data_IF_681758451368
#
_entry.id   IF_681758451368
#
_cell.length_a   1.000
_cell.length_b   1.000
_cell.length_c   1.000
_cell.angle_alpha   90.00
_cell.angle_beta   90.00
_cell.angle_gamma   90.00
#
_symmetry.space_group_name_H-M   'P 1'
#
loop_
_entity.id
_entity.type
_entity.pdbx_description
1 polymer ?
#
# COMPACT_ATOMS: atom_id res chain seq x y z
N UNK A 1 15.23 -11.14 0.72
CA UNK A 1 15.28 -9.74 1.24
C UNK A 1 17.14 -9.47 0.60
N UNK A 2 17.03 -8.28 -0.05
CA UNK A 2 18.70 -7.73 -0.37
C UNK A 2 18.75 -6.70 1.22
N UNK A 3 19.39 -7.21 1.86
CA UNK A 3 20.32 -6.29 3.13
C UNK A 3 21.63 -5.75 2.67
N UNK A 4 21.92 -5.15 1.19
CA UNK A 4 22.82 -4.40 0.93
C UNK A 4 22.36 -3.12 0.68
N UNK A 5 20.63 -3.00 0.59
CA UNK A 5 20.35 -1.48 0.49
C UNK A 5 20.08 -0.59 1.86
N UNK A 6 20.60 0.42 2.36
CA UNK A 6 20.66 0.92 3.65
C UNK A 6 20.55 2.32 3.39
N UNK A 7 20.16 2.90 2.22
CA UNK A 7 19.54 4.34 1.83
C UNK A 7 18.24 4.75 1.97
N UNK A 8 17.82 5.51 2.87
CA UNK A 8 16.55 5.99 3.00
C UNK A 8 16.02 6.95 1.80
N UNK A 9 15.55 5.46 1.13
CA UNK A 9 15.67 6.08 -0.74
C UNK A 9 14.33 6.70 -1.07
N UNK A 10 14.93 8.12 -2.01
CA UNK A 10 13.34 8.76 -2.36
C UNK A 10 12.77 7.30 -3.36
N UNK A 11 11.73 7.95 -3.57
CA UNK A 11 10.53 6.51 -4.41
C UNK A 11 11.24 6.83 -5.91
N UNK A 12 11.49 8.40 -6.28
CA UNK A 12 12.34 8.61 -7.93
C UNK A 12 13.48 8.05 -8.20
N UNK A 13 14.26 7.30 -6.75
CA UNK A 13 15.69 7.21 -7.59
C UNK A 13 15.66 5.64 -7.33
N UNK A 14 14.58 4.63 -6.86
CA UNK A 14 14.18 3.35 -7.21
C UNK A 14 14.22 2.48 -8.66
N UNK A 15 13.47 3.37 -9.47
CA UNK A 15 13.17 2.96 -10.69
C UNK A 15 13.62 4.04 -11.55
N UNK A 16 13.75 3.64 -12.79
CA UNK A 16 14.78 4.86 -14.06
C UNK A 16 12.87 4.36 -15.13
N UNK A 17 12.06 4.43 -15.62
CA UNK A 17 11.35 4.32 -16.77
C UNK A 17 11.73 4.56 -18.30
N UNK A 18 13.00 5.86 -18.27
CA UNK A 18 13.42 6.11 -19.15
C UNK A 18 15.25 5.25 -19.14
N UNK A 19 14.85 3.93 -18.93
CA UNK A 19 16.51 3.40 -18.39
C UNK A 19 15.64 1.75 -20.09
N UNK A 20 16.88 1.63 -20.60
CA UNK A 20 16.81 0.10 -21.49
C UNK A 20 16.10 -0.68 -20.99
N UNK A 21 16.41 -1.15 -18.94
CA UNK A 21 16.06 -2.22 -18.81
C UNK A 21 14.50 -1.74 -18.70
N UNK A 22 13.64 -3.44 -18.86
CA UNK A 22 12.02 -2.94 -18.44
C UNK A 22 12.12 -2.92 -17.25
N UNK A 23 10.79 -1.95 -17.30
CA UNK A 23 10.26 -1.19 -16.00
C UNK A 23 9.95 -2.65 -15.00
N UNK A 24 8.95 -3.38 -15.74
CA UNK A 24 8.46 -4.48 -14.54
C UNK A 24 9.81 -5.03 -13.77
N UNK A 25 11.22 -5.54 -14.65
CA UNK A 25 12.11 -6.16 -14.68
C UNK A 25 12.84 -5.29 -12.97
N UNK A 26 12.99 -4.32 -13.00
CA UNK A 26 13.03 -2.92 -12.14
C UNK A 26 12.70 -3.22 -11.20
N UNK A 27 11.50 -3.23 -10.94
CA UNK A 27 10.09 -3.29 -10.20
C UNK A 27 10.30 -4.60 -9.33
N UNK A 28 10.87 -5.69 -10.01
CA UNK A 28 11.22 -7.15 -9.60
C UNK A 28 12.60 -7.03 -8.87
N UNK A 29 13.33 -6.50 -9.14
CA UNK A 29 14.90 -5.96 -8.82
C UNK A 29 14.39 -5.35 -7.26
N UNK A 30 13.78 -4.57 -7.20
CA UNK A 30 13.39 -3.36 -6.45
C UNK A 30 12.82 -4.06 -4.56
N UNK A 31 11.96 -4.95 -5.41
CA UNK A 31 11.14 -5.66 -4.73
C UNK A 31 11.75 -6.25 -3.54
N UNK A 32 13.60 -7.17 -3.38
CA UNK A 32 13.97 -7.35 -2.26
C UNK A 32 14.68 -6.33 -1.13
N UNK A 33 14.85 -5.31 -1.68
CA UNK A 33 15.29 -4.38 -0.74
C UNK A 33 13.87 -3.52 0.12
N UNK A 34 12.97 -2.86 -1.08
CA UNK A 34 12.10 -1.96 -1.02
C UNK A 34 10.42 -2.67 -0.50
N UNK A 35 10.22 -3.70 -0.81
CA UNK A 35 8.83 -4.77 -0.72
C UNK A 35 7.99 -3.76 -1.71
N UNK A 36 7.00 -4.98 -2.02
CA UNK A 36 6.22 -4.62 -3.32
C UNK A 36 5.65 -3.08 -3.28
N UNK A 37 5.01 -2.39 -2.42
CA UNK A 37 4.21 -1.36 -2.15
C UNK A 37 5.49 -0.24 -2.77
N UNK A 38 6.67 -0.43 -2.21
CA UNK A 38 7.71 1.09 -2.30
C UNK A 38 7.96 0.54 -4.19
N UNK A 39 8.24 -0.61 -4.74
CA UNK A 39 8.62 -0.83 -5.99
C UNK A 39 7.55 -0.48 -6.80
N UNK A 40 6.38 -0.35 -6.50
CA UNK A 40 5.39 0.32 -7.55
C UNK A 40 4.95 1.77 -7.11
N UNK A 41 4.75 1.82 -6.25
CA UNK A 41 4.78 3.30 -5.94
C UNK A 41 5.73 3.72 -6.59
N UNK A 42 7.05 3.62 -6.39
CA UNK A 42 8.22 4.19 -7.79
C UNK A 42 7.96 4.40 -8.60
N UNK A 43 7.63 3.34 -9.04
CA UNK A 43 7.26 3.71 -10.69
C UNK A 43 5.68 4.38 -10.83
N UNK A 44 4.64 4.46 -9.98
CA UNK A 44 3.78 5.14 -10.00
C UNK A 44 4.36 6.76 -9.57
N UNK A 45 4.78 6.69 -9.04
CA UNK A 45 5.60 8.63 -9.05
C UNK A 45 6.05 9.11 -10.48
N UNK A 46 6.07 8.61 -11.43
CA UNK A 46 6.20 8.90 -12.75
C UNK A 46 5.44 9.24 -13.55
N UNK A 47 4.09 8.70 -12.81
CA UNK A 47 2.46 8.62 -14.03
C UNK A 47 2.02 10.36 -13.57
N UNK A 48 2.19 11.63 -14.32
CA UNK A 48 2.48 12.74 -14.57
C UNK A 48 0.61 13.06 -13.79
N UNK A 49 -0.67 12.93 -14.53
CA UNK A 49 -1.45 12.46 -14.35
C UNK A 49 -2.00 11.92 -12.75
N UNK A 50 -1.32 11.21 -12.10
CA UNK A 50 -1.54 10.99 -11.30
C UNK A 50 -0.80 11.69 -10.00
N UNK A 51 -1.69 12.71 -9.37
CA UNK A 51 -1.13 13.27 -8.10
C UNK A 51 -0.74 12.33 -7.04
N UNK A 52 0.21 12.00 -6.91
CA UNK A 52 1.28 10.66 -6.06
C UNK A 52 2.09 11.40 -5.24
N UNK A 53 1.71 11.35 -3.81
CA UNK A 53 2.23 12.32 -2.88
C UNK A 53 3.53 11.79 -2.36
N UNK A 54 4.87 13.27 -2.53
CA UNK A 54 6.15 12.84 -2.01
C UNK A 54 6.37 11.63 -1.16
N UNK A 55 7.26 10.94 -1.49
CA UNK A 55 7.50 9.76 -0.25
C UNK A 55 9.10 9.12 -0.58
N UNK A 56 9.31 8.33 0.68
CA UNK A 56 10.67 7.69 0.34
C UNK A 56 10.34 6.06 0.86
N UNK A 57 10.88 5.57 1.01
CA UNK A 57 11.34 3.72 1.50
C UNK A 57 12.49 3.75 2.08
N UNK A 58 11.62 3.25 3.90
CA UNK A 58 12.66 2.88 4.22
C UNK A 58 12.83 1.25 4.07
N UNK A 59 14.11 0.44 3.96
CA UNK A 59 14.34 -0.53 2.95
C UNK A 59 14.17 -1.84 4.50
N UNK A 60 14.28 -3.21 3.64
CA UNK A 60 13.90 -4.24 4.56
C UNK A 60 15.30 -4.78 5.58
N UNK A 61 16.49 -3.73 5.21
CA UNK A 61 17.75 -3.47 6.09
C UNK A 61 17.42 -3.27 7.74
N UNK A 62 16.65 -2.06 7.73
CA UNK A 62 16.57 -1.90 8.99
C UNK A 62 15.44 -2.50 9.74
N UNK A 63 14.46 -3.14 9.12
CA UNK A 63 13.81 -4.38 9.89
C UNK A 63 14.95 -5.34 10.35
N UNK A 64 15.53 -5.74 9.53
CA UNK A 64 16.46 -7.46 9.90
C UNK A 64 17.27 -6.77 10.78
N UNK A 65 17.76 -5.42 10.75
CA UNK A 65 18.65 -4.93 11.95
C UNK A 65 17.67 -4.72 13.48
N UNK A 66 16.58 -4.37 13.05
CA UNK A 66 15.94 -4.21 14.42
C UNK A 66 15.93 -5.78 14.94
N UNK A 67 15.03 -6.90 13.82
CA UNK A 67 14.90 -7.72 14.69
C UNK A 67 16.76 -8.79 15.03
N UNK A 68 17.35 -8.44 14.53
CA UNK A 68 18.80 -8.97 14.81
C UNK A 68 19.35 -8.73 16.41
N UNK A 69 19.54 -7.42 16.42
CA UNK A 69 19.79 -6.43 17.59
C UNK A 69 19.72 -6.65 18.55
N UNK A 70 17.94 -7.11 18.94
CA UNK A 70 16.71 -7.81 19.81
C UNK A 70 16.92 -9.01 20.06
N UNK A 71 17.57 -9.86 19.24
CA UNK A 71 17.44 -11.67 19.44
C UNK A 71 16.27 -11.98 19.05
N UNK A 72 15.08 -11.24 18.06
CA UNK A 72 13.96 -12.42 17.54
C UNK A 72 14.16 -12.17 16.93
N UNK A 73 15.24 -12.82 15.44
CA UNK A 73 15.59 -13.62 14.73
C UNK A 73 15.77 -15.54 15.43
N UNK A 74 16.39 -15.15 16.31
CA UNK A 74 16.78 -16.64 17.22
C UNK A 74 15.90 -17.24 17.57
N UNK A 75 14.70 -15.89 18.18
CA UNK A 75 13.46 -16.80 18.80
C UNK A 75 12.88 -17.04 17.49
N UNK A 76 12.29 -16.61 16.38
CA UNK A 76 11.97 -16.75 15.73
C UNK A 76 12.52 -18.15 15.01
N UNK A 77 13.62 -18.54 15.10
CA UNK A 77 14.25 -19.93 14.90
C UNK A 77 13.76 -20.72 15.41
N UNK A 78 13.63 -20.48 16.56
CA UNK A 78 12.99 -21.22 17.74
C UNK A 78 11.21 -21.79 17.39
N UNK A 79 10.46 -20.79 17.66
CA UNK A 79 9.62 -21.21 16.99
C UNK A 79 9.25 -22.25 15.62
N UNK A 80 9.76 -22.01 14.88
CA UNK A 80 9.85 -22.82 13.50
C UNK A 80 10.47 -24.55 14.06
N UNK A 81 11.24 -24.68 15.13
CA UNK A 81 11.01 -25.80 15.19
C UNK A 81 10.45 -26.73 16.34
N UNK A 82 9.77 -26.03 17.31
CA UNK A 82 9.04 -26.39 18.45
C UNK A 82 7.65 -26.53 18.04
N UNK A 83 7.78 -28.41 18.06
CA UNK A 83 6.55 -29.27 17.65
C UNK A 83 5.27 -28.38 18.23
N UNK A 84 4.78 -28.06 19.56
CA UNK A 84 3.67 -27.20 20.32
C UNK A 84 2.87 -26.02 19.52
N UNK A 85 4.22 -25.72 18.72
CA UNK A 85 4.10 -24.23 17.97
C UNK A 85 3.86 -24.34 16.58
N UNK A 86 3.98 -25.79 15.87
CA UNK A 86 4.04 -25.99 14.76
C UNK A 86 2.41 -26.44 15.38
N UNK A 87 1.71 -27.77 15.52
CA UNK A 87 0.89 -28.19 15.74
C UNK A 87 -0.33 -27.78 16.36
N UNK A 88 -0.01 -26.87 17.10
CA UNK A 88 -1.23 -25.89 17.99
C UNK A 88 -1.69 -24.33 17.66
N UNK A 89 -2.66 -23.91 17.66
CA UNK A 89 -2.38 -23.44 16.85
C UNK A 89 -2.85 -21.95 18.18
N UNK A 90 -3.16 -22.42 19.29
CA UNK A 90 -3.78 -21.28 20.11
C UNK A 90 -1.76 -20.98 20.94
N UNK A 91 -1.20 -22.27 20.83
CA UNK A 91 -0.07 -22.21 21.10
C UNK A 91 0.87 -20.87 20.34
N UNK A 92 0.62 -21.36 19.05
CA UNK A 92 0.94 -20.16 18.04
C UNK A 92 0.86 -19.00 18.16
N UNK A 93 -0.28 -18.80 17.93
CA UNK A 93 -0.70 -17.33 18.36
C UNK A 93 -0.65 -16.68 19.35
N UNK A 94 -0.56 -17.53 21.20
CA UNK A 94 0.30 -17.04 22.04
C UNK A 94 1.43 -16.52 22.16
N UNK A 95 2.55 -17.19 21.28
CA UNK A 95 3.75 -17.12 21.23
C UNK A 95 4.43 -15.89 19.94
N UNK A 96 3.23 -15.71 18.94
CA UNK A 96 3.36 -14.71 17.80
C UNK A 96 2.83 -12.97 18.91
N UNK A 97 1.74 -13.11 19.11
CA UNK A 97 1.21 -12.15 20.44
C UNK A 97 2.51 -11.84 20.94
N UNK A 98 2.52 -12.35 21.90
CA UNK A 98 4.23 -12.24 22.98
C UNK A 98 5.43 -11.89 22.24
N UNK A 99 5.47 -12.46 20.91
CA UNK A 99 7.00 -12.06 19.98
C UNK A 99 6.25 -10.13 19.82
N UNK A 100 5.21 -10.22 19.05
CA UNK A 100 4.99 -8.60 19.00
C UNK A 100 4.33 -7.36 20.11
N UNK A 101 4.16 -8.22 21.89
CA UNK A 101 4.44 -7.34 22.83
C UNK A 101 5.93 -7.08 22.55
N UNK A 102 6.49 -7.88 22.87
CA UNK A 102 8.41 -7.79 22.93
C UNK A 102 8.69 -6.80 21.88
N UNK A 103 8.73 -6.29 20.80
CA UNK A 103 9.11 -5.78 19.72
C UNK A 103 8.39 -4.53 19.94
N UNK A 104 7.29 -3.94 20.19
CA UNK A 104 6.55 -3.21 20.84
C UNK A 104 7.24 -2.50 22.02
N UNK A 105 7.76 -3.04 22.59
CA UNK A 105 9.05 -2.73 24.04
C UNK A 105 10.59 -2.13 23.61
N UNK A 106 10.82 -2.96 22.40
CA UNK A 106 12.04 -3.46 22.09
C UNK A 106 12.68 -1.59 21.56
N UNK A 107 13.70 -1.63 21.72
CA UNK A 107 14.94 -0.20 21.10
C UNK A 107 15.46 -0.30 19.99
N UNK A 108 15.29 0.79 19.24
CA UNK A 108 15.60 1.21 17.79
C UNK A 108 16.86 1.18 17.76
N UNK A 109 17.86 1.15 17.36
CA UNK A 109 18.82 1.78 16.77
C UNK A 109 18.84 3.39 16.38
N UNK A 110 19.62 3.76 17.30
CA UNK A 110 19.87 5.30 17.90
C UNK A 110 19.87 6.15 15.88
N UNK A 111 20.95 5.31 15.85
CA UNK A 111 22.00 6.50 14.55
C UNK A 111 20.85 5.96 13.30
N UNK A 112 20.01 5.13 13.44
CA UNK A 112 19.06 5.19 12.09
C UNK A 112 17.76 5.83 12.65
N UNK A 113 17.50 6.29 14.08
CA UNK A 113 16.12 6.85 14.41
C UNK A 113 16.88 8.02 13.94
N UNK A 114 17.86 8.72 14.15
CA UNK A 114 18.23 10.27 13.96
C UNK A 114 18.48 10.48 12.62
N UNK A 115 19.09 10.01 11.89
CA UNK A 115 18.79 9.75 10.51
C UNK A 115 17.42 10.06 9.75
N UNK A 116 16.46 9.20 10.36
CA UNK A 116 15.26 9.22 10.04
C UNK A 116 14.54 10.63 10.43
N UNK A 117 14.67 10.75 11.31
CA UNK A 117 14.02 11.66 11.78
C UNK A 117 14.70 13.23 11.57
N UNK A 118 15.83 13.12 10.86
CA UNK A 118 16.87 14.17 10.18
C UNK A 118 15.93 14.24 8.37
N UNK A 119 15.75 13.38 8.49
CA UNK A 119 15.34 13.44 6.70
C UNK A 119 14.03 13.70 6.93
N UNK A 120 13.07 13.27 7.78
CA UNK A 120 11.86 13.63 8.20
C UNK A 120 11.57 15.47 8.01
N UNK A 121 12.25 16.03 9.26
CA UNK A 121 12.69 17.13 9.54
C UNK A 121 12.81 18.12 8.09
N UNK A 122 13.61 17.59 7.62
CA UNK A 122 14.37 18.32 6.37
C UNK A 122 13.24 18.57 5.23
N UNK A 123 12.80 16.76 4.58
CA UNK A 123 12.31 17.17 2.95
C UNK A 123 10.66 16.96 3.81
N UNK A 124 9.99 16.79 5.27
CA UNK A 124 8.54 16.97 4.95
C UNK A 124 8.80 17.30 6.31
N UNK A 125 8.93 18.76 6.21
CA UNK A 125 8.85 19.44 7.73
C UNK A 125 7.34 19.58 8.00
N UNK A 126 6.83 20.00 9.23
CA UNK A 126 5.72 19.73 10.30
C UNK A 126 4.46 19.03 9.65
N UNK A 127 4.77 17.65 9.15
CA UNK A 127 4.01 17.00 9.01
C UNK A 127 3.96 15.46 9.23
N UNK A 128 2.71 14.87 9.50
CA UNK A 128 1.95 13.84 10.00
C UNK A 128 2.95 12.71 9.26
N UNK A 129 2.98 11.70 8.75
CA UNK A 129 3.39 10.87 8.68
C UNK A 129 3.18 9.25 8.15
N UNK A 130 2.70 9.02 7.13
CA UNK A 130 2.20 7.68 7.30
C UNK A 130 3.24 6.56 6.88
N UNK A 131 3.21 5.63 7.32
CA UNK A 131 4.24 4.45 7.32
C UNK A 131 3.45 3.33 7.02
N UNK A 132 3.49 3.08 5.97
CA UNK A 132 2.63 2.07 5.18
C UNK A 132 3.43 0.55 5.20
N UNK A 133 3.04 -0.86 5.64
CA UNK A 133 4.08 -2.36 5.38
C UNK A 133 4.06 -2.19 3.97
N UNK A 134 5.31 -2.35 3.20
CA UNK A 134 5.59 -3.23 1.91
C UNK A 134 6.53 -4.36 2.42
N UNK A 135 5.96 -5.59 2.00
CA UNK A 135 6.65 -6.43 1.99
C UNK A 135 7.46 -7.14 1.13
N UNK A 136 8.25 -7.85 1.28
CA UNK A 136 9.14 -8.40 -0.45
C UNK A 136 8.61 -9.72 -0.76
N UNK A 137 7.08 -9.94 0.24
CA UNK A 137 6.50 -10.98 -0.24
C UNK A 137 5.04 -11.01 -0.47
N UNK A 138 4.66 -9.62 -0.47
CA UNK A 138 3.81 -8.61 -1.36
C UNK A 138 3.72 -9.18 -2.90
N UNK A 139 2.37 -9.44 -3.38
CA UNK A 139 2.87 -9.32 -4.85
C UNK A 139 3.13 -10.28 -5.34
N UNK A 140 3.47 -11.36 -5.11
CA UNK A 140 4.16 -12.78 -5.66
C UNK A 140 3.04 -13.56 -5.69
N UNK A 141 3.05 -13.15 -6.95
CA UNK A 141 1.96 -14.30 -7.96
C UNK A 141 0.43 -13.94 -7.56
N UNK A 142 -0.08 -14.97 -6.92
CA UNK A 142 -1.15 -15.00 -6.55
C UNK A 142 -1.46 -14.72 -4.92
N UNK A 143 -0.58 -14.22 -4.51
CA UNK A 143 -0.56 -13.43 -2.98
C UNK A 143 -0.02 -11.90 -2.97
N UNK A 144 -1.44 -11.36 -2.89
CA UNK A 144 -1.35 -10.38 -2.79
C UNK A 144 -0.94 -9.18 -1.42
N UNK A 145 -1.15 -9.92 -0.65
CA UNK A 145 -1.29 -9.70 1.13
C UNK A 145 -1.79 -8.60 1.53
N UNK A 146 -2.79 -8.42 0.66
CA UNK A 146 -4.07 -7.57 1.15
C UNK A 146 -4.50 -7.36 2.93
N UNK A 147 -4.63 -6.34 3.23
CA UNK A 147 -5.00 -6.40 4.85
C UNK A 147 -4.34 -6.88 5.73
N UNK A 148 -3.27 -7.90 5.21
CA UNK A 148 -2.46 -8.65 6.64
C UNK A 148 -1.93 -8.27 7.72
N UNK A 149 -1.55 -7.16 7.05
CA UNK A 149 -0.29 -6.05 7.73
C UNK A 149 -0.61 -5.08 7.97
N UNK A 150 -0.10 -4.06 9.01
CA UNK A 150 -1.00 -2.90 9.56
C UNK A 150 -0.06 -1.50 8.99
N UNK A 151 -0.81 -0.57 9.13
CA UNK A 151 -0.06 0.88 8.35
C UNK A 151 -0.26 1.85 9.85
N UNK A 152 0.56 2.71 10.18
CA UNK A 152 0.92 3.86 11.10
C UNK A 152 0.92 5.03 10.79
N UNK A 153 0.55 6.17 11.69
CA UNK A 153 0.98 7.52 11.51
C UNK A 153 1.78 7.38 12.28
N UNK A 154 2.77 8.36 12.36
CA UNK A 154 3.97 8.67 13.38
C UNK A 154 4.22 10.50 12.74
N UNK A 155 4.67 11.02 14.00
CA UNK A 155 5.10 12.50 13.84
C UNK A 155 6.70 12.86 14.26
N UNK A 156 7.46 12.89 13.94
CA UNK A 156 8.88 13.03 14.64
C UNK A 156 8.69 14.31 15.67
N UNK A 157 8.17 15.18 16.12
CA UNK A 157 7.37 16.42 16.35
C UNK A 157 6.10 15.95 17.69
N UNK A 158 5.75 14.95 17.53
CA UNK A 158 4.40 14.22 18.47
C UNK A 158 4.96 13.36 19.40
N UNK A 159 4.85 13.70 20.60
CA UNK A 159 4.78 12.34 21.47
C UNK A 159 4.12 11.52 21.83
N UNK A 160 2.85 11.87 21.55
CA UNK A 160 1.48 11.16 21.35
C UNK A 160 1.26 10.03 19.68
N UNK A 161 2.41 10.50 19.18
CA UNK A 161 2.64 9.42 18.13
C UNK A 161 3.66 9.61 17.19
N UNK A 162 4.31 9.00 18.35
CA UNK A 162 6.29 8.95 18.20
C UNK A 162 6.66 8.34 17.12
N UNK A 163 7.41 8.12 15.80
CA UNK A 163 7.65 8.12 15.07
C UNK A 163 8.06 6.37 14.96
N UNK A 164 8.74 5.87 16.36
CA UNK A 164 9.30 4.72 16.83
C UNK A 164 7.97 3.82 16.97
N UNK A 165 6.94 4.46 17.38
CA UNK A 165 6.19 3.60 18.03
C UNK A 165 5.04 2.78 16.19
N UNK A 166 5.58 3.82 15.69
CA UNK A 166 4.88 3.77 14.38
C UNK A 166 6.00 2.64 13.41
N UNK A 167 7.07 2.61 13.78
CA UNK A 167 8.02 1.59 13.12
C UNK A 167 7.72 0.20 13.64
N UNK A 168 7.89 0.33 14.78
CA UNK A 168 7.41 -0.92 16.04
C UNK A 168 5.97 -1.53 15.30
N UNK A 169 4.92 -1.24 15.59
CA UNK A 169 3.86 -1.68 14.86
C UNK A 169 3.85 -1.87 13.58
N UNK A 170 4.39 -1.21 12.64
CA UNK A 170 4.37 -1.95 11.10
C UNK A 170 5.37 -3.26 11.32
N UNK A 171 6.76 -3.07 11.72
CA UNK A 171 7.44 -3.98 11.82
C UNK A 171 6.88 -5.37 12.12
N UNK A 172 5.98 -5.29 13.48
CA UNK A 172 5.84 -6.33 14.13
C UNK A 172 4.36 -6.89 13.14
N UNK A 173 3.59 -6.19 13.09
CA UNK A 173 1.96 -6.33 11.99
C UNK A 173 2.58 -7.70 11.11
N UNK A 174 4.60 -8.08 10.54
CA UNK A 174 4.30 -9.54 9.93
C UNK A 174 4.06 -10.27 10.71
N UNK A 175 4.35 -10.41 11.98
CA UNK A 175 4.22 -11.87 12.99
C UNK A 175 2.40 -11.75 13.53
N UNK A 176 1.32 -10.98 12.74
CA UNK A 176 -0.12 -11.07 13.59
C UNK A 176 -0.04 -12.86 13.05
N UNK A 177 -0.63 -13.18 13.56
CA UNK A 177 -1.20 -14.72 13.68
C UNK A 177 -2.18 -15.06 12.41
N UNK A 178 -2.60 -14.26 11.92
CA UNK A 178 -3.63 -14.83 10.59
C UNK A 178 -2.84 -14.22 9.29
N UNK A 179 -1.47 -12.84 9.30
CA UNK A 179 -0.12 -13.15 8.78
C UNK A 179 1.01 -14.33 8.21
N UNK A 180 0.52 -15.21 9.60
CA UNK A 180 1.84 -15.95 10.01
C UNK A 180 1.04 -17.45 8.97
N UNK A 181 -0.30 -17.70 9.52
CA UNK A 181 -1.12 -18.92 8.51
C UNK A 181 -1.24 -18.32 7.24
N UNK A 182 -1.11 -17.43 6.66
CA UNK A 182 -1.36 -17.61 5.32
C UNK A 182 -0.43 -17.40 4.49
N UNK A 183 0.95 -17.31 5.44
CA UNK A 183 2.29 -17.65 4.49
C UNK A 183 2.72 -19.14 4.09
N UNK A 184 2.62 -19.70 5.76
CA UNK A 184 2.40 -21.08 6.02
C UNK A 184 1.40 -21.66 4.76
N UNK A 185 0.24 -21.62 4.82
CA UNK A 185 -0.58 -21.99 3.44
C UNK A 185 -0.05 -22.47 2.46
N UNK A 186 0.81 -20.93 2.17
CA UNK A 186 1.11 -20.71 1.19
C UNK A 186 2.63 -21.43 0.88
N UNK A 187 3.24 -21.64 1.70
CA UNK A 187 4.78 -22.14 1.55
C UNK A 187 5.60 -21.06 1.46
N UNK A 188 5.49 -19.85 2.28
CA UNK A 188 5.93 -18.66 2.21
C UNK A 188 7.44 -18.77 3.48
N UNK A 189 8.45 -19.18 2.94
CA UNK A 189 9.54 -19.26 4.45
C UNK A 189 9.50 -17.90 5.05
N UNK A 190 8.92 -17.85 6.31
CA UNK A 190 9.03 -17.07 6.85
C UNK A 190 10.72 -16.02 7.57
N UNK A 191 11.54 -16.69 7.46
CA UNK A 191 12.52 -16.37 7.62
C UNK A 191 13.11 -15.21 6.05
N UNK A 192 12.41 -15.80 5.17
CA UNK A 192 12.65 -14.56 4.21
C UNK A 192 11.98 -13.36 3.98
N UNK A 193 11.28 -13.24 4.91
CA UNK A 193 10.46 -12.06 4.68
C UNK A 193 10.80 -10.79 5.51
N UNK A 194 10.62 -9.99 4.67
CA UNK A 194 11.37 -9.03 5.29
C UNK A 194 10.09 -7.69 5.48
N UNK A 195 10.44 -6.75 6.14
CA UNK A 195 9.03 -5.37 5.99
C UNK A 195 9.95 -4.08 5.62
N UNK A 196 10.10 -3.46 4.81
CA UNK A 196 10.24 -2.17 4.19
C UNK A 196 9.04 -1.69 4.05
N UNK A 197 8.94 -0.02 4.99
CA UNK A 197 8.04 0.85 4.81
C UNK A 197 8.01 1.71 3.61
N UNK A 198 6.93 1.99 3.14
CA UNK A 198 6.64 2.92 2.21
C UNK A 198 6.40 4.31 2.83
N UNK A 199 6.89 5.53 3.16
CA UNK A 199 6.52 6.92 4.06
C UNK A 199 5.79 8.26 3.00
N UNK A 200 4.95 8.89 3.47
CA UNK A 200 4.45 9.75 3.01
C UNK A 200 3.67 10.69 3.94
N UNK A 201 3.66 11.41 3.74
CA UNK A 201 2.35 12.66 4.30
C UNK A 201 1.49 11.35 4.86
N UNK A 202 0.51 11.99 6.06
CA UNK A 202 -1.08 11.11 6.29
C UNK A 202 -1.68 12.23 5.67
N UNK A 203 -2.97 12.17 5.35
CA UNK A 203 -4.24 12.84 4.97
C UNK A 203 -5.40 12.59 6.25
N UNK A 204 -4.89 13.84 7.25
CA UNK A 204 -5.81 13.66 8.30
C UNK A 204 -7.30 14.23 8.16
N UNK A 205 -7.36 14.93 7.17
CA UNK A 205 -8.67 15.67 6.87
C UNK A 205 -9.55 15.00 5.65
N UNK A 206 -9.14 13.72 5.36
CA UNK A 206 -10.06 13.24 4.21
C UNK A 206 -11.55 13.20 3.94
N UNK A 207 -11.91 14.04 2.66
CA UNK A 207 -13.16 13.89 2.14
C UNK A 207 -13.93 12.42 2.18
N UNK A 208 -12.96 12.55 0.67
CA UNK A 208 -13.38 10.54 0.47
C UNK A 208 -11.72 9.73 0.37
N UNK A 209 -12.50 8.45 0.21
CA UNK A 209 -11.25 7.73 0.08
C UNK A 209 -12.01 6.34 -1.01
N UNK A 210 -11.05 5.69 -1.51
CA UNK A 210 -11.50 4.68 -2.19
C UNK A 210 -10.41 3.87 -2.86
N UNK A 211 -11.16 2.79 -3.63
CA UNK A 211 -10.48 1.72 -4.48
C UNK A 211 -11.02 1.79 -5.96
N UNK A 212 -10.03 1.34 -7.17
CA UNK A 212 -10.73 1.24 -8.33
C UNK A 212 -9.90 0.57 -8.76
N UNK A 213 -10.42 -0.06 -9.85
CA UNK A 213 -9.91 -1.00 -11.10
C UNK A 213 -10.05 -0.71 -12.34
N UNK A 214 -8.68 -0.39 -13.09
CA UNK A 214 -8.51 0.25 -14.54
C UNK A 214 -9.14 -0.30 -15.73
N UNK A 215 -10.14 -1.31 -15.57
CA UNK A 215 -10.76 -2.33 -16.55
C UNK A 215 -12.23 -2.16 -15.61
N UNK A 216 -13.53 -2.58 -16.49
CA UNK A 216 -14.31 -3.23 -15.98
C UNK A 216 -13.63 -4.77 -15.33
N UNK A 217 -13.93 -5.06 -14.35
CA UNK A 217 -14.06 -6.35 -13.32
C UNK A 217 -14.79 -7.34 -13.88
N UNK A 218 -16.38 -6.70 -14.31
CA UNK A 218 -17.49 -7.66 -14.45
C UNK A 218 -17.62 -8.26 -16.20
N UNK A 219 -16.57 -7.20 -17.18
CA UNK A 219 -16.60 -7.69 -18.41
C UNK A 219 -15.22 -8.24 -19.24
N UNK A 220 -14.67 -9.38 -18.97
CA UNK A 220 -13.82 -10.04 -19.02
C UNK A 220 -13.07 -9.53 -20.91
N UNK A 221 -14.33 -9.61 -21.39
CA UNK A 221 -14.27 -9.73 -23.06
C UNK A 221 -13.51 -8.32 -23.64
N UNK A 222 -13.54 -7.14 -22.64
CA UNK A 222 -13.12 -5.57 -22.76
C UNK A 222 -14.19 -5.43 -24.16
N UNK A 223 -15.11 -6.03 -24.08
CA UNK A 223 -16.45 -4.94 -24.76
C UNK A 223 -17.06 -4.17 -24.58
N UNK A 224 -16.95 -3.87 -22.84
CA UNK A 224 -17.49 -2.77 -21.86
C UNK A 224 -16.75 -2.46 -21.53
N UNK A 225 -16.05 -1.67 -21.56
CA UNK A 225 -14.39 -1.33 -21.65
C UNK A 225 -14.99 0.33 -20.60
N UNK A 226 -14.55 0.30 -19.14
CA UNK A 226 -15.10 1.02 -18.24
C UNK A 226 -14.16 0.71 -16.97
N UNK A 227 -14.30 1.87 -16.15
CA UNK A 227 -13.16 1.73 -14.48
C UNK A 227 -14.24 1.21 -13.75
N UNK A 228 -14.09 0.12 -13.10
CA UNK A 228 -14.86 0.26 -11.58
C UNK A 228 -14.43 1.12 -10.27
N UNK A 229 -14.91 1.70 -9.98
CA UNK A 229 -14.75 2.85 -8.82
C UNK A 229 -15.87 2.44 -7.85
N UNK A 230 -15.09 2.18 -6.22
CA UNK A 230 -15.99 2.09 -5.57
C UNK A 230 -15.20 2.84 -4.19
N UNK A 231 -16.18 4.57 -3.84
CA UNK A 231 -15.81 5.18 -2.93
C UNK A 231 -16.39 5.51 -2.17
N UNK A 232 -16.03 5.95 -0.97
CA UNK A 232 -16.74 6.25 0.27
C UNK A 232 -16.52 7.73 1.16
N UNK A 233 -17.29 8.48 1.63
CA UNK A 233 -17.12 9.25 2.24
C UNK A 233 -16.25 9.65 3.57
N UNK A 234 -15.37 10.42 3.79
CA UNK A 234 -14.25 10.51 4.81
C UNK A 234 -13.47 9.52 4.98
N UNK A 235 -13.06 8.87 6.41
CA UNK A 235 -12.14 7.85 6.52
C UNK A 235 -12.78 6.79 6.52
N UNK A 236 -14.19 6.60 6.17
CA UNK A 236 -14.33 5.03 6.25
C UNK A 236 -14.51 4.03 5.15
N UNK A 237 -13.86 2.91 5.80
CA UNK A 237 -13.81 1.79 4.55
C UNK A 237 -14.39 1.23 3.67
N UNK A 238 -13.70 1.34 2.16
CA UNK A 238 -14.49 1.35 1.20
C UNK A 238 -14.75 -0.57 1.27
N UNK A 239 -14.01 -1.42 2.19
CA UNK A 239 -14.05 -2.52 1.50
C UNK A 239 -14.55 -3.27 2.73
N UNK A 240 -14.73 -2.99 3.86
CA UNK A 240 -15.53 -3.24 5.21
C UNK A 240 -16.19 -2.23 5.67
N UNK A 241 -16.83 -1.55 5.23
CA UNK A 241 -17.76 -0.34 6.22
C UNK A 241 -18.13 -0.69 7.13
N UNK A 242 -18.20 0.15 8.31
CA UNK A 242 -19.00 -0.16 9.60
C UNK A 242 -20.07 0.16 9.86
N UNK A 243 -20.74 -0.32 10.44
CA UNK A 243 -22.53 -0.74 11.01
C UNK A 243 -23.23 -0.71 9.53
N UNK A 244 -22.71 -1.57 8.28
CA UNK A 244 -23.13 -1.80 7.54
C UNK A 244 -23.62 -0.58 6.44
N UNK A 245 -23.06 0.18 6.47
CA UNK A 245 -23.18 1.34 5.68
C UNK A 245 -22.52 0.66 4.10
N UNK A 246 -23.86 1.19 3.53
CA UNK A 246 -22.72 0.87 1.40
C UNK A 246 -22.26 2.16 0.99
N UNK A 247 -21.44 1.67 -0.13
CA UNK A 247 -20.63 3.04 -0.77
C UNK A 247 -21.04 3.05 -2.21
N UNK A 248 -21.01 4.49 -2.31
CA UNK A 248 -21.07 4.67 -4.12
C UNK A 248 -20.07 3.39 -4.91
N UNK A 249 -20.65 2.69 -5.84
CA UNK A 249 -19.75 1.60 -6.84
C UNK A 249 -20.75 1.90 -7.88
N UNK A 250 -19.32 1.92 -8.80
CA UNK A 250 -19.59 2.14 -10.27
C UNK A 250 -19.26 1.89 -11.32
N UNK A 251 -19.58 1.70 -12.32
CA UNK A 251 -18.57 1.62 -13.84
C UNK A 251 -18.92 2.80 -14.32
N UNK A 252 -17.59 3.77 -14.79
CA UNK A 252 -17.10 4.69 -15.48
C UNK A 252 -16.65 4.47 -17.08
N UNK A 253 -17.14 4.75 -18.16
CA UNK A 253 -17.52 4.77 -19.10
C UNK A 253 -16.11 5.78 -19.96
N UNK A 254 -14.93 6.37 -18.92
CA UNK A 254 -14.48 7.40 -19.50
C UNK A 254 -14.21 7.83 -20.89
N UNK A 255 -13.75 6.74 -21.62
CA UNK A 255 -14.00 7.08 -23.22
C UNK A 255 -14.87 6.89 -23.72
N UNK A 256 -15.95 7.07 -23.16
CA UNK A 256 -17.31 7.23 -24.22
C UNK A 256 -17.80 8.24 -24.43
N UNK A 257 -18.47 9.03 -25.54
CA UNK A 257 -19.04 10.32 -25.46
C UNK A 257 -19.94 10.32 -23.77
N UNK A 258 -20.22 11.60 -23.34
CA UNK A 258 -20.44 11.88 -22.34
C UNK A 258 -20.45 11.03 -21.50
N UNK A 259 -19.27 10.77 -21.18
CA UNK A 259 -18.92 9.86 -19.82
C UNK A 259 -19.90 8.99 -18.87
N UNK A 260 -20.83 8.31 -19.11
CA UNK A 260 -21.79 7.53 -18.92
C UNK A 260 -21.28 6.99 -17.16
N UNK A 261 -21.80 7.03 -16.24
CA UNK A 261 -21.78 6.04 -14.65
C UNK A 261 -22.84 5.56 -14.73
N UNK A 262 -22.14 4.15 -14.59
CA UNK A 262 -23.40 2.44 -14.13
C UNK A 262 -23.41 2.71 -12.58
N UNK A 263 -24.22 2.85 -11.53
CA UNK A 263 -24.23 2.76 -10.60
C UNK A 263 -24.87 1.21 -10.51
N UNK A 264 -23.95 0.54 -9.69
CA UNK A 264 -24.34 -0.75 -8.78
C UNK A 264 -24.86 -0.29 -7.53
N UNK A 265 -24.16 0.44 -6.49
CA UNK A 265 -24.86 0.87 -5.58
C UNK A 265 -24.55 2.10 -4.76
N UNK A 266 -25.47 2.64 -4.03
CA UNK A 266 -25.09 3.91 -3.80
C UNK A 266 -24.72 3.89 -2.07
N UNK A 267 -23.59 5.50 -2.12
CA UNK A 267 -23.92 5.35 -0.61
C UNK A 267 -24.99 5.46 0.40
N UNK A 268 -24.55 5.01 1.37
CA UNK A 268 -25.53 5.24 2.59
C UNK A 268 -25.32 6.81 3.19
N UNK A 269 -23.94 6.83 3.28
CA UNK A 269 -23.92 8.59 3.92
C UNK A 269 -23.84 9.45 3.17
N UNK A 270 -24.24 9.63 2.40
CA UNK A 270 -24.86 10.45 1.25
C UNK A 270 -26.20 10.96 1.20
N UNK A 271 -26.52 12.38 1.05
CA UNK A 271 -27.99 12.54 0.97
C UNK A 271 -29.06 11.45 -0.59
N UNK A 272 -29.87 10.85 -0.50
CA UNK A 272 -30.59 10.53 -1.80
C UNK A 272 -30.81 11.83 -2.64
N UNK A 273 -30.16 10.78 -3.97
CA UNK A 273 -29.61 11.45 -5.14
C UNK A 273 -28.52 12.60 -5.15
N UNK A 274 -27.63 12.12 -3.81
CA UNK A 274 -26.36 12.81 -4.05
C UNK A 274 -25.34 11.58 -4.51
N UNK A 275 -24.24 11.99 -4.67
CA UNK A 275 -22.64 10.94 -4.62
C UNK A 275 -21.94 11.53 -4.17
N UNK A 276 -20.86 10.64 -3.81
CA UNK A 276 -19.85 10.58 -2.61
C UNK A 276 -18.85 11.79 -3.89
N UNK A 277 -18.35 11.54 -4.74
CA UNK A 277 -17.10 12.88 -5.77
C UNK A 277 -18.53 13.73 -6.66
N UNK A 278 -18.12 14.50 -6.61
CA UNK A 278 -18.69 15.48 -7.83
C UNK A 278 -18.02 14.96 -9.17
N UNK A 279 -18.86 15.65 -10.22
CA UNK A 279 -18.43 15.20 -11.45
C UNK A 279 -17.21 15.52 -11.74
N UNK A 280 -16.66 16.87 -11.27
CA UNK A 280 -15.21 17.40 -11.47
C UNK A 280 -14.25 16.51 -10.95
N UNK A 281 -14.43 15.56 -9.84
CA UNK A 281 -13.37 14.83 -9.02
C UNK A 281 -13.55 13.72 -9.54
N UNK A 282 -15.02 13.20 -10.40
CA UNK A 282 -15.23 11.93 -10.99
C UNK A 282 -14.09 11.97 -11.97
N UNK A 283 -14.29 12.80 -13.09
CA UNK A 283 -13.36 13.17 -14.23
C UNK A 283 -12.05 13.12 -13.74
N UNK A 284 -11.41 13.87 -12.55
CA UNK A 284 -10.02 14.07 -12.14
C UNK A 284 -9.60 12.55 -12.00
N UNK A 285 -10.27 11.81 -11.30
CA UNK A 285 -10.10 10.28 -11.05
C UNK A 285 -10.34 9.46 -12.18
N UNK A 286 -10.58 10.04 -13.43
CA UNK A 286 -10.78 9.17 -14.64
C UNK A 286 -9.41 9.43 -15.33
N UNK A 287 -8.77 10.85 -15.24
CA UNK A 287 -7.58 10.84 -16.30
C UNK A 287 -6.81 9.67 -15.36
N UNK A 288 -6.62 10.25 -14.10
CA UNK A 288 -5.48 9.73 -13.34
C UNK A 288 -5.49 8.13 -13.88
N UNK A 289 -6.44 7.22 -13.18
CA UNK A 289 -6.94 6.05 -13.65
C UNK A 289 -6.19 5.59 -15.20
N UNK A 290 -6.38 6.57 -16.23
CA UNK A 290 -6.28 6.31 -17.65
C UNK A 290 -4.61 6.37 -18.24
N UNK A 291 -4.16 6.93 -17.21
CA UNK A 291 -2.86 7.14 -17.11
C UNK A 291 -2.06 6.26 -16.34
N UNK A 292 -2.50 5.99 -15.58
CA UNK A 292 -2.22 4.53 -14.53
C UNK A 292 -1.81 3.00 -15.16
N UNK A 293 -3.58 3.12 -15.81
CA UNK A 293 -3.60 2.15 -16.78
C UNK A 293 -2.63 2.10 -18.14
N UNK A 294 -2.21 3.32 -18.74
CA UNK A 294 -1.80 3.28 -20.23
C UNK A 294 -0.01 2.98 -19.76
N UNK A 295 0.57 3.85 -18.50
CA UNK A 295 1.83 3.58 -18.17
C UNK A 295 2.15 2.39 -17.87
N UNK A 296 1.70 1.44 -17.36
CA UNK A 296 1.82 -0.11 -16.47
C UNK A 296 1.42 -1.00 -17.74
N UNK A 297 0.85 -0.74 -18.98
CA UNK A 297 0.53 -1.50 -20.07
C UNK A 297 1.41 -2.23 -20.73
N UNK A 298 2.50 -1.83 -21.02
CA UNK A 298 3.83 -2.17 -21.46
C UNK A 298 4.52 -3.25 -20.38
N UNK A 299 4.18 -3.04 -18.98
CA UNK A 299 5.02 -4.04 -18.30
C UNK A 299 3.84 -5.13 -17.43
N UNK A 300 2.42 -5.02 -17.73
CA UNK A 300 1.73 -6.02 -17.26
C UNK A 300 0.27 -6.11 -18.06
N UNK A 301 0.11 -5.80 -19.23
CA UNK A 301 -0.43 -5.94 -20.19
C UNK A 301 -0.42 -7.41 -20.95
N UNK A 302 -1.54 -7.80 -21.57
CA UNK A 302 -1.88 -8.84 -22.22
C UNK A 302 -0.21 -9.08 -23.30
N UNK A 303 0.32 -8.20 -23.86
CA UNK A 303 1.63 -8.59 -24.75
C UNK A 303 2.97 -8.94 -23.40
N UNK A 304 3.09 -8.68 -22.39
CA UNK A 304 3.69 -8.84 -21.28
C UNK A 304 3.34 -10.32 -20.75
N UNK A 305 2.54 -10.29 -20.42
CA UNK A 305 1.82 -11.21 -19.19
C UNK A 305 1.71 -12.78 -19.96
N UNK A 306 0.80 -12.34 -21.15
CA UNK A 306 0.55 -13.76 -21.93
C UNK A 306 -1.11 -13.81 -21.47
N UNK A 307 -1.44 -12.81 -20.58
CA UNK A 307 -3.06 -12.89 -19.95
C UNK A 307 -4.12 -12.11 -20.95
N UNK A 308 -5.25 -12.92 -21.45
CA UNK A 308 -6.14 -12.08 -22.41
C UNK A 308 -7.16 -10.38 -22.13
N UNK A 309 -6.11 -10.43 -20.71
CA UNK A 309 -7.05 -9.11 -19.46
C UNK A 309 -6.04 -8.30 -18.71
N UNK A 310 -6.52 -7.19 -18.49
CA UNK A 310 -5.39 -6.28 -17.53
C UNK A 310 -6.13 -5.24 -17.39
N UNK A 311 -5.80 -5.03 -15.67
CA UNK A 311 -5.82 -4.46 -15.23
C UNK A 311 -5.15 -3.62 -13.95
N UNK A 312 -4.44 -2.57 -13.31
CA UNK A 312 -4.55 -2.05 -12.09
C UNK A 312 -5.48 -1.71 -11.15
N UNK A 313 -5.24 -2.54 -10.02
CA UNK A 313 -5.89 -1.83 -8.65
C UNK A 313 -5.19 -0.69 -7.93
N UNK A 314 -6.19 0.58 -7.60
CA UNK A 314 -5.70 1.97 -7.62
C UNK A 314 -6.00 2.14 -5.92
N UNK A 315 -5.43 2.86 -5.48
CA UNK A 315 -5.98 3.32 -4.00
C UNK A 315 -5.78 4.78 -4.21
N UNK A 316 -7.24 5.18 -3.94
CA UNK A 316 -7.08 6.71 -4.13
C UNK A 316 -7.39 7.49 -2.75
N UNK A 317 -7.37 8.76 -2.29
CA UNK A 317 -8.12 9.68 -1.46
C UNK A 317 -8.53 11.26 -2.32
N UNK A 318 -9.35 11.96 -2.25
CA UNK A 318 -9.92 13.16 -2.04
C UNK A 318 -9.40 13.77 -0.70
N UNK A 319 -8.38 14.70 -0.44
CA UNK A 319 -8.29 15.36 0.37
C UNK A 319 -7.67 16.61 0.50
N UNK A 320 -8.23 17.75 1.08
CA UNK A 320 -8.01 19.09 1.41
C UNK A 320 -6.32 19.28 1.39
N UNK A 321 -5.31 19.80 0.58
CA UNK A 321 -4.11 20.36 0.99
C UNK A 321 -3.86 21.60 1.28
N UNK A 322 -2.91 21.97 2.20
CA UNK A 322 -2.73 23.01 2.80
C UNK A 322 -2.60 24.09 2.09
N UNK A 323 -3.53 25.09 1.65
CA UNK A 323 -3.19 26.31 0.77
C UNK A 323 -4.15 26.16 -0.70
N UNK A 324 -4.94 24.76 -0.84
CA UNK A 324 -6.17 24.23 -1.88
C UNK A 324 -7.23 25.20 -1.72
N UNK A 325 -7.39 25.90 -0.86
CA UNK A 325 -8.67 26.18 -0.58
C UNK A 325 -9.50 25.06 -0.24
N UNK A 326 -11.56 24.93 -0.10
CA UNK A 326 -11.82 24.04 0.21
C UNK A 326 -12.12 23.45 -1.23
N UNK A 327 -11.06 22.91 -2.18
CA UNK A 327 -11.24 22.42 -3.37
C UNK A 327 -10.49 20.83 -3.03
N UNK A 328 -11.18 19.45 -2.58
CA UNK A 328 -9.98 18.48 -2.06
C UNK A 328 -9.30 18.26 -3.28
N UNK A 329 -8.33 17.68 -3.27
CA UNK A 329 -7.67 17.19 -4.27
C UNK A 329 -6.72 16.08 -4.18
N UNK A 330 -7.70 15.37 -5.57
CA UNK A 330 -6.93 14.16 -5.74
C UNK A 330 -6.03 13.37 -5.42
N UNK A 331 -5.17 11.88 -4.91
CA UNK A 331 -3.96 11.51 -4.10
C UNK A 331 -4.01 9.96 -4.73
N UNK A 332 -3.24 9.65 -5.09
CA UNK A 332 -3.28 8.42 -5.71
C UNK A 332 -2.28 7.78 -4.52
N UNK A 333 -2.41 6.70 -3.93
CA UNK A 333 -1.83 6.11 -2.76
C UNK A 333 -1.18 4.78 -3.24
N UNK A 334 -1.74 4.26 -3.83
CA UNK A 334 -1.23 3.22 -4.65
C UNK A 334 -1.47 2.53 -5.88
N UNK A 335 -0.78 2.02 -6.73
CA UNK A 335 -0.99 1.12 -7.95
C UNK A 335 -0.68 0.14 -7.86
N UNK A 336 -1.16 -1.10 -7.88
CA UNK A 336 -0.30 -2.35 -8.75
C UNK A 336 -0.87 -3.30 -9.40
N UNK A 337 -0.74 -4.44 -9.74
CA UNK A 337 -1.66 -5.42 -10.88
C UNK A 337 -2.71 -5.58 -10.67
N UNK A 338 -3.86 -5.79 -10.43
CA UNK A 338 -5.36 -6.62 -10.34
C UNK A 338 -4.70 -7.88 -10.97
N UNK A 339 -5.03 -8.89 -9.95
CA UNK A 339 -5.04 -10.14 -9.78
C UNK A 339 -5.50 -10.53 -10.84
N UNK A 340 -6.88 -10.20 -10.80
CA UNK A 340 -7.53 -11.11 -11.83
C UNK A 340 -8.52 -11.86 -10.92
N UNK A 341 -9.45 -12.82 -11.71
CA UNK A 341 -10.27 -13.67 -10.88
C UNK A 341 -9.50 -15.56 -11.47
#
# INVERSE_FOLDING_TARGET
>A
MDLTVTDLANVQDIVNPDSDTPLVDQISAAIPAFGGKGSHYAALSYVEEANVPKAFVIPVYYYNQFMEENGFNARVDEFLVDDDFIAEPAIRDAKLTQLRDDMMAAPINEDFLTALKDKLNTEFPATRMRFRSSTNAEDLGDFTGAGLYTSKTGDPNDSKRPVEDALREVWSSIWYFRAFEERTYRGIDHKKIGMALLVHHSFPDEEANGVAVTSNPFDLSGMEPGFYINVQEGEESVVEPEGGATTDQFIYYFDMPGQPMEFIEHSSLVPDGETVLTAEETFALGRALKAIHQFFYASYGPQATGKDWYAMDVEFKFDQEEGSGDTPVLQIKQARPYPGR
#
